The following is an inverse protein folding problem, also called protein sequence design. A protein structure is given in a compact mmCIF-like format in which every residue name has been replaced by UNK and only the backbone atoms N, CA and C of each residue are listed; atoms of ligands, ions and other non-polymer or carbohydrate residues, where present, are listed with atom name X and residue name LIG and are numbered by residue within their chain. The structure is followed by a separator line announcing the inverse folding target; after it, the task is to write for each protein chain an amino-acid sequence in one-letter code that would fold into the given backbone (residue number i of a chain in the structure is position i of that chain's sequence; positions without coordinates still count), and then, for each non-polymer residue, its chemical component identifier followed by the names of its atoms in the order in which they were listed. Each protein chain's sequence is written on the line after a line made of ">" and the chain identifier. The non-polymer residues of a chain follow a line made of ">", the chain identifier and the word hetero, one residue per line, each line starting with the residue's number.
data_IF_220746105738
#
_entry.id   IF_220746105738
#
_cell.length_a   1.000
_cell.length_b   1.000
_cell.length_c   1.000
_cell.angle_alpha   90.00
_cell.angle_beta   90.00
_cell.angle_gamma   90.00
#
_symmetry.space_group_name_H-M   'P 1'
#
loop_
_entity.id
_entity.type
_entity.pdbx_description
1 polymer ?
#
# COMPACT_ATOMS: atom_id res chain seq x y z
N UNK A 1 -33.31 -23.55 9.38
CA UNK A 1 -32.41 -23.58 8.46
C UNK A 1 -33.14 -22.08 7.39
N UNK A 2 -32.20 -21.06 7.75
CA UNK A 2 -33.33 -19.52 7.45
C UNK A 2 -32.46 -19.19 6.17
N UNK A 3 -32.92 -19.05 5.03
CA UNK A 3 -32.38 -18.49 3.88
C UNK A 3 -32.61 -17.04 4.11
N UNK A 4 -31.54 -16.14 4.32
CA UNK A 4 -31.93 -14.42 4.49
C UNK A 4 -31.22 -13.90 3.30
N UNK A 5 -32.50 -13.27 2.69
CA UNK A 5 -32.36 -12.90 1.42
C UNK A 5 -32.34 -11.11 1.38
N UNK A 6 -31.34 -10.33 1.07
CA UNK A 6 -31.31 -8.98 1.32
C UNK A 6 -31.33 -8.66 -0.44
N UNK A 7 -32.35 -7.86 -0.44
CA UNK A 7 -32.24 -7.47 -1.85
C UNK A 7 -31.72 -5.96 -2.13
N UNK A 8 -31.16 -6.09 -3.51
CA UNK A 8 -30.68 -4.68 -3.58
C UNK A 8 -31.47 -3.70 -4.31
N UNK A 9 -31.61 -2.44 -3.82
CA UNK A 9 -32.49 -1.32 -4.83
C UNK A 9 -32.27 -1.16 -6.41
N UNK A 10 -31.47 -2.20 -7.52
CA UNK A 10 -31.24 -2.55 -8.52
C UNK A 10 -32.07 -4.16 -8.86
N UNK A 11 -32.80 -4.82 -8.17
CA UNK A 11 -33.34 -5.33 -8.43
C UNK A 11 -32.90 -7.08 -8.31
N UNK A 12 -31.23 -6.80 -7.49
CA UNK A 12 -30.23 -7.94 -7.74
C UNK A 12 -30.64 -8.90 -6.55
N UNK A 13 -30.90 -10.10 -6.95
CA UNK A 13 -31.21 -10.51 -5.52
C UNK A 13 -29.95 -11.61 -5.19
N UNK A 14 -29.56 -11.65 -3.86
CA UNK A 14 -28.16 -12.79 -3.65
C UNK A 14 -28.60 -13.39 -2.86
N UNK A 15 -28.20 -14.90 -3.23
CA UNK A 15 -28.71 -15.58 -2.24
C UNK A 15 -27.37 -16.78 -2.26
N UNK A 16 -26.92 -16.45 -1.14
CA UNK A 16 -25.75 -16.89 -0.18
C UNK A 16 -26.17 -18.33 0.22
N UNK A 17 -25.38 -19.49 -0.67
CA UNK A 17 -25.58 -20.78 0.07
C UNK A 17 -23.86 -21.08 0.78
N UNK A 18 -24.11 -21.95 2.08
CA UNK A 18 -23.03 -22.28 2.85
C UNK A 18 -21.93 -23.32 2.33
N UNK A 19 -21.15 -23.85 2.59
CA UNK A 19 -20.00 -24.08 1.67
C UNK A 19 -20.00 -25.12 1.83
N UNK A 20 -20.88 -26.47 0.89
CA UNK A 20 -20.25 -27.64 0.50
C UNK A 20 -20.60 -27.89 -1.06
N UNK A 21 -19.82 -28.58 -2.13
CA UNK A 21 -20.30 -28.89 -3.62
C UNK A 21 -20.05 -27.60 -4.71
N UNK A 22 -18.75 -28.23 -5.20
CA UNK A 22 -18.10 -27.62 -6.53
C UNK A 22 -19.39 -27.93 -7.96
N UNK A 23 -19.29 -26.62 -8.07
CA UNK A 23 -20.09 -26.64 -9.37
C UNK A 23 -19.62 -25.11 -10.26
N UNK A 24 -18.69 -26.33 -11.31
CA UNK A 24 -18.74 -25.43 -12.70
C UNK A 24 -19.40 -24.88 -13.47
N UNK A 25 -19.70 -23.52 -13.15
CA UNK A 25 -20.16 -22.86 -14.42
C UNK A 25 -19.64 -22.13 -15.67
N UNK A 26 -19.84 -22.54 -16.38
CA UNK A 26 -19.26 -22.18 -17.68
C UNK A 26 -19.58 -21.21 -18.38
N UNK A 27 -19.02 -19.36 -18.77
CA UNK A 27 -20.12 -18.51 -19.03
C UNK A 27 -20.78 -19.30 -20.60
N UNK A 28 -21.60 -18.93 -20.97
CA UNK A 28 -21.97 -18.78 -22.74
C UNK A 28 -22.07 -17.57 -23.13
N UNK A 29 -21.58 -17.18 -24.03
CA UNK A 29 -21.19 -16.12 -25.17
C UNK A 29 -22.36 -16.03 -26.00
N UNK A 30 -22.47 -14.45 -25.78
CA UNK A 30 -23.77 -14.23 -27.63
C UNK A 30 -22.83 -14.73 -28.76
N UNK A 31 -23.88 -15.39 -29.70
CA UNK A 31 -22.89 -15.27 -30.92
C UNK A 31 -23.14 -14.15 -31.87
N UNK A 32 -21.98 -13.97 -32.74
CA UNK A 32 -22.00 -13.24 -33.69
C UNK A 32 -22.48 -12.34 -34.72
N UNK A 33 -22.22 -11.39 -34.97
CA UNK A 33 -21.91 -10.83 -36.91
C UNK A 33 -21.13 -9.62 -36.57
N UNK A 34 -19.50 -9.87 -37.18
CA UNK A 34 -19.17 -10.01 -38.72
C UNK A 34 -18.36 -8.62 -38.83
N UNK A 35 -17.54 -8.90 -39.69
CA UNK A 35 -16.75 -9.77 -40.66
C UNK A 35 -15.51 -9.13 -40.82
N UNK A 36 -14.14 -9.95 -40.72
CA UNK A 36 -12.73 -9.94 -41.95
C UNK A 36 -12.26 -8.82 -41.72
N UNK A 37 -10.95 -8.10 -41.80
CA UNK A 37 -9.86 -8.50 -42.71
C UNK A 37 -8.76 -8.51 -42.24
N UNK A 38 -8.36 -9.92 -42.99
CA UNK A 38 -6.06 -9.93 -42.44
C UNK A 38 -5.59 -8.95 -42.96
N UNK A 39 -4.61 -8.97 -42.43
CA UNK A 39 -2.74 -9.19 -42.85
C UNK A 39 -2.33 -9.53 -41.84
N UNK A 40 -1.45 -10.58 -41.96
CA UNK A 40 -0.32 -11.44 -41.12
C UNK A 40 1.12 -10.45 -41.25
N UNK A 41 1.70 -10.77 -39.81
CA UNK A 41 3.04 -10.12 -39.73
C UNK A 41 3.85 -10.65 -41.09
N UNK A 42 5.24 -9.91 -40.98
CA UNK A 42 6.59 -10.52 -41.39
C UNK A 42 7.78 -9.81 -40.27
N UNK A 43 8.17 -10.80 -39.36
CA UNK A 43 9.34 -10.37 -38.75
C UNK A 43 10.77 -10.47 -39.65
N UNK A 44 11.77 -9.64 -40.02
CA UNK A 44 13.60 -9.78 -39.70
C UNK A 44 13.73 -10.13 -40.76
N UNK A 45 15.04 -10.18 -41.46
CA UNK A 45 16.52 -10.65 -41.00
C UNK A 45 17.25 -9.95 -40.32
N UNK A 46 17.99 -10.83 -39.82
CA UNK A 46 19.43 -10.25 -38.79
C UNK A 46 20.91 -10.29 -39.98
N UNK A 47 21.73 -9.55 -40.08
CA UNK A 47 23.15 -9.36 -40.51
C UNK A 47 24.02 -9.14 -39.45
N UNK A 48 25.42 -9.88 -39.98
CA UNK A 48 26.41 -9.92 -38.59
C UNK A 48 27.31 -9.00 -39.63
N UNK A 49 28.73 -8.72 -38.85
CA UNK A 49 29.44 -7.73 -39.08
C UNK A 49 30.40 -6.56 -38.04
N UNK A 50 31.33 -6.63 -37.61
CA UNK A 50 32.91 -7.08 -37.04
C UNK A 50 33.94 -6.18 -36.87
N UNK A 51 34.71 -6.36 -36.19
CA UNK A 51 35.47 -5.49 -35.72
C UNK A 51 36.38 -5.96 -34.36
N UNK A 52 37.81 -6.19 -34.83
CA UNK A 52 38.67 -6.11 -34.04
C UNK A 52 40.00 -5.37 -34.66
N UNK A 53 40.46 -5.30 -32.78
CA UNK A 53 41.95 -4.56 -33.09
C UNK A 53 42.37 -4.45 -31.13
N UNK A 54 43.01 -5.02 -31.17
CA UNK A 54 44.76 -4.47 -30.91
C UNK A 54 45.13 -3.84 -29.83
N UNK A 55 45.72 -4.13 -29.00
CA UNK A 55 46.87 -3.40 -28.12
C UNK A 55 46.97 -3.59 -26.55
N UNK A 56 47.64 -4.88 -26.01
CA UNK A 56 49.16 -4.73 -26.03
C UNK A 56 50.20 -3.85 -25.26
N UNK A 57 50.55 -3.88 -24.06
CA UNK A 57 51.47 -3.72 -22.85
C UNK A 57 51.43 -3.86 -21.66
N UNK A 58 51.83 -4.16 -20.80
CA UNK A 58 53.06 -4.62 -20.22
C UNK A 58 53.38 -3.74 -19.16
N UNK A 59 53.53 -4.17 -18.15
CA UNK A 59 54.88 -4.73 -17.43
C UNK A 59 55.31 -4.61 -16.31
N UNK A 60 56.01 -5.66 -15.35
CA UNK A 60 56.54 -5.65 -14.36
C UNK A 60 56.11 -5.42 -12.87
N UNK A 61 56.51 -6.14 -11.58
CA UNK A 61 57.43 -6.88 -11.02
C UNK A 61 57.03 -7.26 -9.84
N UNK A 62 58.09 -7.90 -9.25
CA UNK A 62 58.19 -8.64 -8.40
C UNK A 62 58.31 -7.72 -7.23
N UNK A 63 57.85 -8.60 -5.95
CA UNK A 63 58.61 -9.12 -4.45
C UNK A 63 57.77 -8.84 -3.40
N UNK A 64 58.32 -10.89 -2.85
CA UNK A 64 58.75 -10.84 -1.80
C UNK A 64 57.80 -10.17 -0.57
N UNK A 65 57.42 -11.39 0.03
CA UNK A 65 57.33 -11.77 1.62
C UNK A 65 56.99 -10.86 2.24
N UNK A 66 55.89 -10.37 3.04
CA UNK A 66 55.46 -9.70 4.46
C UNK A 66 54.92 -10.73 5.22
N UNK A 67 55.07 -11.10 6.34
CA UNK A 67 54.21 -12.42 7.22
C UNK A 67 52.82 -11.55 7.28
N UNK A 68 51.92 -12.29 7.07
CA UNK A 68 50.87 -12.09 7.51
C UNK A 68 50.65 -12.12 8.79
N UNK A 69 50.41 -11.35 9.86
CA UNK A 69 49.60 -10.94 10.85
C UNK A 69 48.68 -11.48 11.04
N UNK A 70 48.25 -12.28 12.19
CA UNK A 70 46.47 -12.53 12.39
C UNK A 70 45.90 -11.07 12.62
N UNK A 71 45.24 -10.57 11.47
CA UNK A 71 44.90 -9.44 11.54
C UNK A 71 43.79 -9.50 12.69
N UNK A 72 43.60 -8.40 13.76
CA UNK A 72 42.71 -8.09 14.66
C UNK A 72 41.15 -8.12 13.43
N UNK A 73 40.64 -8.57 13.42
CA UNK A 73 38.97 -8.29 12.15
C UNK A 73 38.72 -6.53 13.00
N UNK A 74 38.61 -5.58 11.69
CA UNK A 74 38.19 -4.54 12.50
C UNK A 74 36.74 -4.46 12.88
N UNK A 75 36.70 -3.91 14.56
CA UNK A 75 35.45 -4.09 15.02
C UNK A 75 34.46 -3.08 14.26
N UNK A 76 33.48 -3.53 13.55
CA UNK A 76 32.82 -2.65 12.80
C UNK A 76 32.59 -0.80 13.64
N UNK A 77 31.31 -0.82 12.46
CA UNK A 77 31.35 1.05 13.07
C UNK A 77 30.57 0.34 14.04
N UNK A 78 30.74 0.99 15.61
CA UNK A 78 29.28 0.93 16.63
C UNK A 78 28.07 1.19 15.97
N UNK A 79 27.49 -0.44 16.72
CA UNK A 79 26.21 -0.43 16.58
C UNK A 79 25.39 0.51 16.79
N UNK A 80 25.34 1.63 16.29
CA UNK A 80 24.20 2.72 17.15
C UNK A 80 22.79 1.71 17.07
N UNK A 81 22.59 1.60 19.01
CA UNK A 81 21.41 0.41 19.02
C UNK A 81 20.47 2.32 18.68
N UNK A 82 19.72 1.61 17.49
CA UNK A 82 18.97 2.44 17.05
C UNK A 82 17.75 2.04 17.71
N UNK A 83 17.46 2.97 18.52
CA UNK A 83 16.00 3.22 19.22
C UNK A 83 14.71 3.42 17.85
N UNK A 84 14.10 2.26 17.80
CA UNK A 84 13.07 2.27 16.87
C UNK A 84 12.06 2.99 17.38
N UNK A 85 12.16 4.14 16.25
CA UNK A 85 10.62 5.23 16.75
C UNK A 85 9.50 4.49 16.72
N UNK A 86 9.14 4.75 17.87
CA UNK A 86 7.96 3.89 18.40
C UNK A 86 6.75 4.56 17.31
N UNK A 87 6.17 3.66 16.88
CA UNK A 87 4.68 3.98 16.02
C UNK A 87 3.75 3.84 17.04
N UNK A 88 2.89 5.49 17.04
CA UNK A 88 1.51 5.49 18.08
C UNK A 88 0.74 6.35 17.77
N UNK A 89 0.65 6.36 16.29
CA UNK A 89 -0.43 6.71 15.80
C UNK A 89 -0.57 6.35 14.19
N UNK A 90 -2.03 5.82 13.73
CA UNK A 90 -2.10 5.22 12.40
C UNK A 90 -3.03 6.50 11.53
N UNK A 91 -2.21 7.37 10.82
CA UNK A 91 -2.85 7.75 10.15
C UNK A 91 -3.85 7.47 9.46
N UNK A 92 -5.36 8.24 8.79
CA UNK A 92 -6.50 7.95 8.09
C UNK A 92 -5.72 8.37 6.68
N UNK A 93 -5.94 8.60 5.55
CA UNK A 93 -5.80 8.86 4.38
C UNK A 93 -6.15 10.96 4.43
N UNK A 94 -7.39 11.24 5.11
CA UNK A 94 -7.66 12.22 5.36
C UNK A 94 -7.08 13.07 5.91
N UNK A 95 -6.35 12.46 7.11
CA UNK A 95 -5.43 13.46 7.80
C UNK A 95 -4.32 13.86 7.27
N UNK A 96 -4.14 12.52 6.73
CA UNK A 96 -2.15 12.64 6.13
C UNK A 96 -2.63 13.96 4.96
N UNK A 97 -3.56 13.83 3.98
CA UNK A 97 -3.63 14.70 3.05
C UNK A 97 -4.37 15.72 3.66
N UNK A 98 -4.64 16.25 4.48
CA UNK A 98 -4.65 17.33 5.43
C UNK A 98 -3.53 18.26 5.78
N UNK A 99 -2.75 17.43 6.03
CA UNK A 99 -1.21 18.09 6.13
C UNK A 99 -0.48 18.67 4.91
N UNK A 100 -0.53 17.38 3.70
CA UNK A 100 0.30 17.39 2.51
C UNK A 100 -0.69 18.71 1.62
N UNK A 101 -1.69 19.05 1.84
CA UNK A 101 -2.99 20.67 1.27
C UNK A 101 -2.56 21.57 2.07
N UNK A 102 -2.42 21.53 3.38
CA UNK A 102 -2.28 22.33 4.41
C UNK A 102 -3.59 22.98 4.55
N UNK A 103 -4.50 21.97 4.72
CA UNK A 103 -6.47 22.05 4.90
C UNK A 103 -6.15 22.13 6.50
N UNK A 104 -7.26 22.64 7.23
CA UNK A 104 -7.73 22.19 8.89
C UNK A 104 -7.11 20.72 9.34
N UNK A 105 -6.39 20.89 10.26
CA UNK A 105 -5.71 20.09 11.14
C UNK A 105 -4.47 19.67 10.60
N UNK A 106 -3.83 20.57 9.50
CA UNK A 106 -2.06 20.01 8.77
C UNK A 106 -1.46 20.04 10.04
N UNK A 107 -1.33 21.46 10.91
CA UNK A 107 -0.51 21.70 11.89
C UNK A 107 -0.03 20.26 12.93
N UNK A 108 -1.47 19.78 13.27
CA UNK A 108 -1.32 18.75 14.49
C UNK A 108 -1.07 17.74 13.48
N UNK A 109 -1.27 17.46 12.61
CA UNK A 109 -1.10 16.12 12.00
C UNK A 109 0.68 16.03 11.61
N UNK A 110 0.91 17.13 11.35
CA UNK A 110 2.81 17.68 11.65
C UNK A 110 3.35 17.59 12.39
N UNK A 111 3.15 17.43 13.82
CA UNK A 111 3.46 17.08 14.86
C UNK A 111 3.34 15.90 15.41
N UNK A 112 2.64 15.25 14.59
CA UNK A 112 2.57 13.36 15.09
C UNK A 112 2.88 12.58 13.74
N UNK A 113 3.78 13.01 12.82
CA UNK A 113 4.26 12.56 11.77
C UNK A 113 5.25 11.46 12.31
N UNK A 114 6.26 12.19 13.05
CA UNK A 114 7.24 11.48 13.08
C UNK A 114 6.81 9.78 13.88
N UNK A 115 5.86 9.86 14.73
CA UNK A 115 5.16 8.83 15.38
C UNK A 115 4.30 8.06 15.04
N UNK A 116 3.99 8.28 13.43
CA UNK A 116 3.21 7.56 13.28
C UNK A 116 3.26 6.91 11.67
N UNK A 117 2.08 5.63 11.46
CA UNK A 117 2.31 4.43 10.42
C UNK A 117 1.10 4.96 9.76
N UNK A 118 1.39 4.94 8.30
CA UNK A 118 -0.05 4.15 7.22
C UNK A 118 -0.30 3.21 6.83
N UNK A 119 -1.46 2.82 6.77
CA UNK A 119 -1.83 1.36 6.26
C UNK A 119 -1.92 1.46 4.71
N UNK A 120 -1.40 -0.24 3.81
CA UNK A 120 -1.51 0.07 2.42
C UNK A 120 -2.42 0.73 2.04
N UNK A 121 -3.71 0.09 2.65
CA UNK A 121 -4.51 1.00 2.22
C UNK A 121 -5.16 2.33 1.74
N UNK A 122 -4.92 3.12 2.97
CA UNK A 122 -4.87 4.87 3.36
C UNK A 122 -3.94 5.07 2.28
N UNK A 123 -2.51 4.79 2.25
CA UNK A 123 -1.02 4.81 1.11
C UNK A 123 -2.04 4.93 0.18
N UNK A 124 -2.67 4.03 -0.77
CA UNK A 124 -3.40 3.93 -2.00
C UNK A 124 -4.47 4.97 -2.26
N UNK A 125 -5.01 5.46 -1.00
CA UNK A 125 -6.07 6.73 -1.42
C UNK A 125 -5.34 8.09 -1.82
N UNK A 126 -4.27 7.91 -0.70
CA UNK A 126 -3.18 9.21 -0.36
C UNK A 126 -2.59 9.58 -1.71
N UNK A 127 -2.09 8.22 -2.67
CA UNK A 127 -1.31 8.33 -3.64
C UNK A 127 -2.25 8.68 -4.84
N UNK A 128 -3.36 8.18 -4.75
CA UNK A 128 -4.44 8.60 -6.03
C UNK A 128 -5.05 9.55 -5.89
N UNK A 129 -5.15 10.44 -4.86
CA UNK A 129 -6.13 11.78 -4.72
C UNK A 129 -5.05 12.76 -5.09
N UNK A 130 -3.03 12.60 -4.44
CA UNK A 130 -2.11 13.43 -5.53
C UNK A 130 -2.36 13.79 -7.04
N UNK A 131 -2.49 12.03 -7.21
CA UNK A 131 -2.50 12.21 -8.59
C UNK A 131 -4.18 12.85 -9.35
N UNK A 132 -5.38 12.47 -8.97
CA UNK A 132 -6.30 12.94 -8.96
C UNK A 132 -6.47 14.69 -9.25
N UNK A 133 -5.54 15.12 -8.49
CA UNK A 133 -5.15 16.64 -8.55
C UNK A 133 -4.29 17.14 -9.07
N UNK A 134 -3.40 16.25 -10.07
CA UNK A 134 -3.12 16.69 -11.07
C UNK A 134 -1.03 16.08 -11.06
N UNK A 135 -0.74 15.68 -9.66
CA UNK A 135 0.47 15.19 -9.78
C UNK A 135 0.96 13.83 -10.63
N UNK A 136 1.94 13.96 -11.15
CA UNK A 136 2.40 12.61 -12.05
C UNK A 136 2.84 11.16 -11.22
N UNK A 137 2.08 9.80 -11.28
CA UNK A 137 2.19 9.28 -10.47
C UNK A 137 3.06 8.82 -9.84
N UNK A 138 5.00 9.20 -10.27
CA UNK A 138 6.10 8.70 -9.62
C UNK A 138 6.01 10.14 -8.61
N UNK A 139 5.71 11.53 -8.88
CA UNK A 139 5.70 12.71 -8.27
C UNK A 139 5.05 12.53 -6.92
N UNK A 140 3.76 11.72 -6.82
CA UNK A 140 2.71 11.47 -6.09
C UNK A 140 3.26 9.83 -5.24
N UNK A 141 4.22 9.23 -5.31
CA UNK A 141 4.65 8.60 -4.83
C UNK A 141 5.62 8.65 -4.10
N UNK A 142 6.71 9.56 -4.92
CA UNK A 142 7.99 10.48 -4.23
C UNK A 142 7.90 11.57 -2.85
N UNK A 143 6.79 12.10 -2.84
CA UNK A 143 6.01 12.40 -2.10
C UNK A 143 5.65 12.14 -0.66
N UNK A 144 4.71 10.52 -0.65
CA UNK A 144 4.71 10.18 0.57
C UNK A 144 6.00 9.69 0.64
N UNK A 145 7.01 9.05 -0.10
CA UNK A 145 8.11 8.63 0.01
C UNK A 145 9.09 9.33 0.78
N UNK A 146 9.06 10.79 0.93
CA UNK A 146 9.90 11.39 1.56
C UNK A 146 9.35 11.99 2.55
N UNK A 147 8.50 11.89 3.26
CA UNK A 147 7.80 11.47 4.74
C UNK A 147 8.19 10.50 5.77
N UNK A 148 9.12 9.42 5.26
CA UNK A 148 8.89 8.56 6.09
C UNK A 148 8.43 7.40 6.83
N UNK A 149 7.06 7.73 6.62
CA UNK A 149 5.87 6.98 6.97
C UNK A 149 5.84 5.53 7.02
N UNK A 150 6.37 4.71 7.56
CA UNK A 150 6.11 3.31 7.75
C UNK A 150 4.75 2.94 7.31
N UNK A 151 4.58 2.24 5.79
CA UNK A 151 3.19 1.68 5.33
C UNK A 151 3.51 -0.40 6.12
N UNK A 152 1.88 0.12 6.63
CA UNK A 152 1.66 -1.55 7.03
C UNK A 152 0.93 -1.98 6.61
N UNK A 153 1.51 -3.17 5.88
CA UNK A 153 0.77 -4.16 4.82
C UNK A 153 -0.58 -4.36 5.26
N UNK A 154 -0.95 -4.64 4.34
CA UNK A 154 -2.95 -4.95 4.35
C UNK A 154 -2.70 -6.85 4.06
N UNK A 155 -2.86 -7.37 5.34
CA UNK A 155 -3.24 -8.90 5.13
C UNK A 155 -4.48 -9.53 5.80
N UNK A 156 -4.74 -10.60 5.33
CA UNK A 156 -6.35 -11.37 6.10
C UNK A 156 -6.54 -11.16 7.14
N UNK A 157 -5.63 -11.09 8.16
CA UNK A 157 -6.53 -10.92 9.71
C UNK A 157 -6.82 -9.35 10.04
N UNK A 158 -5.92 -8.27 9.32
CA UNK A 158 -6.72 -7.26 8.76
C UNK A 158 -7.96 -6.73 8.15
N UNK A 159 -8.18 -7.68 7.14
CA UNK A 159 -9.39 -7.90 6.24
C UNK A 159 -10.25 -8.14 6.89
N UNK A 160 -10.00 -9.15 7.65
CA UNK A 160 -11.18 -9.85 8.79
C UNK A 160 -11.50 -8.62 10.00
N UNK A 161 -10.67 -7.90 10.55
CA UNK A 161 -10.89 -7.18 11.34
C UNK A 161 -11.62 -6.09 10.90
N UNK A 162 -11.25 -5.02 9.21
CA UNK A 162 -11.99 -4.00 8.89
C UNK A 162 -13.63 -4.65 8.19
N UNK A 163 -13.77 -5.82 7.92
CA UNK A 163 -14.70 -6.44 7.65
C UNK A 163 -15.91 -6.58 8.69
N UNK A 164 -15.48 -6.70 10.03
CA UNK A 164 -16.00 -6.85 10.88
C UNK A 164 -16.81 -5.57 11.95
N UNK A 165 -16.41 -4.43 11.02
CA UNK A 165 -16.83 -2.92 11.20
C UNK A 165 -17.87 -2.03 9.72
N UNK A 166 -18.46 -3.62 9.26
CA UNK A 166 -18.87 -3.23 8.11
C UNK A 166 -20.49 -3.01 8.76
N UNK A 167 -20.98 -3.37 9.35
CA UNK A 167 -22.14 -2.80 10.18
C UNK A 167 -21.91 -1.35 10.89
N UNK A 168 -21.16 -0.67 10.57
CA UNK A 168 -20.75 0.83 11.13
C UNK A 168 -20.78 1.08 9.23
N UNK A 169 -20.45 0.51 8.66
CA UNK A 169 -20.12 0.92 7.50
C UNK A 169 -21.51 1.86 6.68
N UNK A 170 -22.67 1.35 6.57
CA UNK A 170 -24.14 1.83 6.69
C UNK A 170 -24.61 3.03 7.45
N UNK A 171 -24.11 2.79 8.75
CA UNK A 171 -24.41 4.14 9.31
C UNK A 171 -23.70 5.09 9.65
N UNK A 172 -22.38 4.57 9.46
CA UNK A 172 -21.56 6.35 9.62
C UNK A 172 -20.52 6.60 7.97
N UNK A 173 -21.06 5.78 6.98
CA UNK A 173 -20.15 6.11 5.69
C UNK A 173 -19.29 5.40 6.03
N UNK A 174 -18.27 4.16 6.45
CA UNK A 174 -17.12 3.79 6.63
C UNK A 174 -16.44 3.52 5.65
N UNK A 175 -16.34 4.00 4.79
CA UNK A 175 -15.09 3.80 3.24
C UNK A 175 -14.48 2.50 3.76
N UNK A 176 -13.94 1.50 2.95
CA UNK A 176 -12.88 0.34 3.32
C UNK A 176 -11.52 1.25 3.51
N UNK A 177 -11.24 2.08 2.79
CA UNK A 177 -9.57 2.98 4.02
C UNK A 177 -10.38 3.38 5.47
N UNK A 178 -10.95 4.16 5.69
CA UNK A 178 -12.05 3.75 6.96
C UNK A 178 -11.37 2.97 8.06
N UNK A 179 -12.39 1.53 7.52
CA UNK A 179 -12.24 0.52 8.23
C UNK A 179 -11.00 0.15 8.03
N UNK A 180 -10.31 0.18 7.29
CA UNK A 180 -8.60 -0.58 7.01
C UNK A 180 -7.95 0.47 8.15
N UNK A 181 -8.04 1.60 8.33
CA UNK A 181 -7.24 2.41 9.01
C UNK A 181 -7.85 2.31 10.83
N UNK A 182 -8.58 1.81 11.02
CA UNK A 182 -9.85 1.48 11.93
C UNK A 182 -9.19 0.02 12.91
N UNK A 183 -9.63 -0.32 11.89
CA UNK A 183 -8.34 -2.51 12.29
C UNK A 183 -7.22 -2.36 12.35
N UNK A 184 -6.52 -1.71 11.46
CA UNK A 184 -5.00 -1.50 11.62
C UNK A 184 -4.71 -0.75 12.86
N UNK A 185 -5.34 0.48 13.51
CA UNK A 185 -4.73 0.94 14.59
C UNK A 185 -5.29 -0.17 16.13
N UNK A 186 -6.43 -0.52 16.14
CA UNK A 186 -6.98 -2.02 16.61
C UNK A 186 -6.03 -2.64 17.34
N UNK A 187 -5.46 -3.89 15.67
CA UNK A 187 -4.74 -4.28 16.28
C UNK A 187 -3.37 -4.21 16.42
N UNK A 188 -3.28 -3.29 16.42
CA UNK A 188 -1.28 -2.60 16.66
C UNK A 188 -2.00 -1.68 18.08
N UNK A 189 -2.41 -1.67 18.68
CA UNK A 189 -2.94 -0.90 20.07
C UNK A 189 -2.44 0.41 20.04
N UNK A 190 -2.51 1.38 18.10
CA UNK A 190 -2.62 2.23 17.67
C UNK A 190 -3.60 3.64 18.15
N UNK A 191 -3.19 4.73 18.05
CA UNK A 191 -4.26 5.94 18.19
C UNK A 191 -4.72 5.95 15.99
N UNK A 192 -5.87 6.06 15.86
CA UNK A 192 -6.35 6.07 15.07
C UNK A 192 -6.67 7.62 14.59
N UNK A 193 -5.93 8.84 13.68
CA UNK A 193 -6.08 9.69 13.64
C UNK A 193 -6.66 10.28 11.97
N UNK A 194 -7.41 10.91 11.91
CA UNK A 194 -8.31 11.17 11.39
C UNK A 194 -8.73 12.86 10.59
N UNK A 195 -8.71 12.95 10.03
CA UNK A 195 -9.64 14.36 9.48
C UNK A 195 -10.95 14.09 9.32
N UNK A 196 -11.76 13.50 9.33
CA UNK A 196 -13.44 13.38 9.39
C UNK A 196 -13.93 13.32 10.48
N UNK A 197 -14.86 14.18 10.30
CA UNK A 197 -15.40 14.85 11.92
C UNK A 197 -16.17 14.00 11.88
N UNK A 198 -16.75 12.86 10.94
CA UNK A 198 -18.07 11.70 11.53
C UNK A 198 -17.41 10.98 12.38
N UNK A 199 -16.16 10.76 12.42
CA UNK A 199 -15.51 9.54 13.23
C UNK A 199 -15.88 10.28 14.57
N UNK A 200 -16.11 11.50 15.23
CA UNK A 200 -16.41 11.82 16.38
C UNK A 200 -17.78 11.01 17.11
N UNK A 201 -18.47 10.47 15.90
CA UNK A 201 -19.70 9.52 16.21
C UNK A 201 -19.27 7.91 16.87
N UNK A 202 -17.81 7.82 16.44
CA UNK A 202 -17.61 6.07 16.73
C UNK A 202 -17.28 5.80 18.31
N UNK A 203 -17.59 6.95 19.36
CA UNK A 203 -17.31 6.41 20.66
C UNK A 203 -17.24 5.07 21.51
N UNK A 204 -18.07 4.19 20.87
CA UNK A 204 -18.57 3.23 20.85
C UNK A 204 -17.29 1.81 20.80
N UNK A 205 -16.60 2.71 19.89
CA UNK A 205 -15.68 1.54 19.30
C UNK A 205 -14.09 2.00 20.52
N UNK A 206 -13.87 0.72 20.53
CA UNK A 206 -12.43 0.64 21.95
C UNK A 206 -11.34 0.66 20.85
N UNK A 207 -11.15 1.56 20.20
CA UNK A 207 -10.00 2.32 19.23
C UNK A 207 -9.91 3.70 20.12
N UNK A 208 -8.70 4.24 20.38
CA UNK A 208 -8.10 5.60 20.27
C UNK A 208 -8.66 6.08 19.24
N UNK A 209 -9.36 6.94 19.13
CA UNK A 209 -9.78 8.29 17.53
C UNK A 209 -9.13 9.89 18.13
N UNK A 210 -8.32 10.10 17.38
CA UNK A 210 -7.87 11.64 17.17
C UNK A 210 -8.44 12.40 15.79
N UNK A 211 -9.08 13.51 16.20
CA UNK A 211 -9.95 13.77 15.17
C UNK A 211 -9.11 15.08 15.30
N UNK A 212 -8.82 15.51 14.04
CA UNK A 212 -7.79 16.51 13.62
C UNK A 212 -8.38 18.13 13.98
N UNK A 213 -9.56 17.95 12.90
CA UNK A 213 -10.55 19.76 12.61
C UNK A 213 -11.89 19.28 13.28
#
# INVERSE_FOLDING_TARGET
>A
MGVHGISGKDGSSWTFHGPEGVATASPSLPRRGGGCAHRRRRASPVDPGGGTGKGTGGSQQSQRAGRESCGRVPRGPPERSGARVKVEYLLDASALLAALFSEPGAARVTELLERSALSAVNYTEVVSRQIRRGASPEMAVEIVESLNLPVIPWDESLARAAADLSPLAWTHHLALGDRACLATARLNGLTAVTADREWRRLKHLRIPIEVVR
#
